data_IF_511782343292
#
_entry.id   IF_511782343292
#
_cell.length_a   1.000
_cell.length_b   1.000
_cell.length_c   1.000
_cell.angle_alpha   90.00
_cell.angle_beta   90.00
_cell.angle_gamma   90.00
#
_symmetry.space_group_name_H-M   'P 1'
#
loop_
_entity.id
_entity.type
_entity.pdbx_description
1 polymer ?
#
# COMPACT_ATOMS: atom_id res chain seq x y z
N UNK A 1 -18.13 22.70 -12.92
CA UNK A 1 -16.71 22.25 -12.26
C UNK A 1 -16.35 20.55 -12.77
N UNK A 2 -15.17 20.93 -13.00
CA UNK A 2 -14.51 19.37 -13.38
C UNK A 2 -14.75 18.70 -11.88
N UNK A 3 -14.93 17.43 -11.81
CA UNK A 3 -15.34 16.36 -11.06
C UNK A 3 -13.79 15.79 -10.61
N UNK A 4 -12.99 16.15 -9.64
CA UNK A 4 -12.01 16.14 -9.66
C UNK A 4 -11.76 14.97 -8.14
N UNK A 5 -10.82 14.11 -8.34
CA UNK A 5 -10.64 12.66 -6.53
C UNK A 5 -9.95 13.30 -5.82
N UNK A 6 -10.40 14.08 -5.05
CA UNK A 6 -9.65 14.44 -3.34
C UNK A 6 -8.89 13.80 -2.91
N UNK A 7 -8.90 11.97 -3.26
CA UNK A 7 -8.00 11.52 -2.20
C UNK A 7 -6.88 11.19 -3.46
N UNK A 8 -5.14 11.33 -2.82
CA UNK A 8 -4.10 11.89 -3.33
C UNK A 8 -3.15 11.11 -2.47
N UNK A 9 -3.30 10.99 -1.62
CA UNK A 9 -2.19 10.36 -0.42
C UNK A 9 -2.98 9.64 0.89
N UNK A 10 -2.07 8.65 1.16
CA UNK A 10 -2.62 7.47 2.01
C UNK A 10 -1.12 7.07 2.67
N UNK A 11 -1.69 7.05 4.33
CA UNK A 11 -0.57 6.28 5.01
C UNK A 11 -0.36 4.91 5.80
N UNK A 12 0.21 3.86 5.54
CA UNK A 12 -0.59 2.43 5.90
C UNK A 12 0.53 2.33 7.47
N UNK A 13 -0.45 2.35 8.49
CA UNK A 13 0.76 2.30 9.82
C UNK A 13 1.16 1.06 10.06
N UNK A 14 2.10 1.07 10.33
CA UNK A 14 3.61 -0.44 10.64
C UNK A 14 3.98 -0.49 11.81
N UNK A 15 3.92 -1.84 12.24
CA UNK A 15 5.14 -1.33 13.53
C UNK A 15 6.47 -1.79 13.07
N UNK A 16 7.05 -2.37 12.05
CA UNK A 16 7.64 -3.15 11.28
C UNK A 16 8.05 -2.57 10.05
N UNK A 17 8.77 -1.29 10.01
CA UNK A 17 9.20 -0.61 8.61
C UNK A 17 9.79 -2.00 7.55
N UNK A 18 10.69 -2.29 8.20
CA UNK A 18 11.79 -3.26 7.12
C UNK A 18 10.96 -4.78 6.53
N UNK A 19 9.84 -4.82 7.85
CA UNK A 19 9.08 -6.15 7.23
C UNK A 19 8.21 -5.92 6.49
N UNK A 20 7.59 -4.33 6.50
CA UNK A 20 6.63 -3.64 5.37
C UNK A 20 7.44 -4.06 4.47
N UNK A 21 8.09 -3.35 4.09
CA UNK A 21 9.38 -2.59 3.28
C UNK A 21 9.21 -3.96 1.73
N UNK A 22 9.99 -5.15 2.46
CA UNK A 22 9.58 -6.27 1.93
C UNK A 22 8.29 -7.25 1.49
N UNK A 23 7.32 -6.93 2.24
CA UNK A 23 5.85 -7.58 1.84
C UNK A 23 5.81 -6.52 0.14
N UNK A 24 5.61 -5.51 0.61
CA UNK A 24 4.73 -4.64 -0.90
C UNK A 24 5.93 -4.59 -1.66
N UNK A 25 7.13 -4.69 -1.66
CA UNK A 25 8.14 -4.76 -2.77
C UNK A 25 8.05 -6.26 -3.66
N UNK A 26 7.94 -6.88 -2.52
CA UNK A 26 8.07 -8.56 -3.43
C UNK A 26 6.48 -8.88 -3.94
N UNK A 27 5.52 -7.88 -3.71
CA UNK A 27 3.85 -8.62 -3.93
C UNK A 27 3.86 -7.69 -5.25
N UNK A 28 4.44 -6.30 -5.40
CA UNK A 28 4.38 -5.38 -6.32
C UNK A 28 5.69 -5.38 -7.32
N UNK A 29 6.73 -5.41 -6.78
CA UNK A 29 7.55 -5.35 -7.59
C UNK A 29 8.35 -3.71 -7.83
N UNK A 30 8.61 -3.22 -6.59
CA UNK A 30 9.14 -1.92 -6.87
C UNK A 30 9.50 -1.49 -5.54
N UNK A 31 10.65 -0.71 -5.08
CA UNK A 31 11.87 -0.62 -4.16
C UNK A 31 11.05 0.79 -3.68
N UNK A 32 11.00 1.15 -2.01
CA UNK A 32 10.74 2.33 -1.44
C UNK A 32 11.69 3.17 -1.18
N UNK A 33 11.72 4.67 -1.76
CA UNK A 33 12.31 5.08 -0.87
C UNK A 33 12.13 5.93 0.82
N UNK A 34 13.19 6.09 1.47
CA UNK A 34 13.21 6.25 2.85
C UNK A 34 13.32 7.77 3.21
N UNK A 35 12.64 7.88 4.10
CA UNK A 35 12.35 9.63 4.53
C UNK A 35 12.39 9.34 5.78
N UNK A 36 12.64 10.37 6.44
CA UNK A 36 12.02 10.72 8.18
C UNK A 36 10.91 12.07 8.23
N UNK A 37 10.28 12.00 8.41
CA UNK A 37 9.19 13.10 8.13
C UNK A 37 8.23 13.36 8.85
N UNK A 38 8.33 14.40 9.53
CA UNK A 38 7.77 14.94 10.98
C UNK A 38 7.99 13.72 12.52
N UNK A 39 9.46 13.46 12.40
CA UNK A 39 10.07 12.76 13.65
C UNK A 39 9.35 11.14 13.19
N UNK A 40 8.63 10.45 11.94
CA UNK A 40 8.63 9.26 11.96
C UNK A 40 9.30 8.48 10.53
N UNK A 41 9.72 7.77 10.67
CA UNK A 41 10.22 6.73 9.42
C UNK A 41 9.42 6.09 8.60
N UNK A 42 9.40 6.67 7.51
CA UNK A 42 7.98 6.35 6.66
C UNK A 42 8.98 5.46 5.19
N UNK A 43 8.45 4.78 4.50
CA UNK A 43 9.30 4.39 3.80
C UNK A 43 8.01 4.79 2.57
N UNK A 44 7.78 5.47 0.86
CA UNK A 44 7.55 5.72 0.38
C UNK A 44 7.25 5.32 -0.94
N UNK A 45 5.66 4.93 -1.10
CA UNK A 45 5.35 4.37 -2.49
C UNK A 45 6.29 5.21 -3.70
N UNK A 46 6.22 4.53 -4.52
CA UNK A 46 6.74 5.21 -5.69
C UNK A 46 5.40 6.24 -6.50
N UNK A 47 6.20 7.90 -6.28
CA UNK A 47 5.36 8.78 -7.22
C UNK A 47 6.40 9.01 -8.56
N UNK A 48 5.10 9.66 -9.14
CA UNK A 48 5.34 10.27 -11.06
C UNK A 48 4.78 11.25 -10.80
N UNK A 49 5.19 12.85 -10.46
CA UNK A 49 4.68 13.73 -11.61
C UNK A 49 3.82 14.25 -12.63
N UNK A 50 3.91 13.14 -13.61
CA UNK A 50 3.00 13.21 -15.27
C UNK A 50 2.14 12.25 -14.52
N UNK A 51 1.76 11.44 -14.26
CA UNK A 51 0.86 9.97 -14.12
C UNK A 51 0.04 10.28 -13.21
N UNK A 52 -0.10 11.31 -12.31
CA UNK A 52 -0.12 11.41 -10.92
C UNK A 52 -1.21 10.77 -10.31
N UNK A 53 -1.20 9.71 -9.80
CA UNK A 53 -2.68 9.15 -9.24
C UNK A 53 -2.30 9.52 -7.37
N UNK A 54 -2.94 8.32 -7.28
CA UNK A 54 -2.78 8.12 -5.36
C UNK A 54 -1.37 7.04 -5.19
N UNK A 55 -0.64 8.34 -4.39
CA UNK A 55 0.36 7.83 -3.45
C UNK A 55 -0.18 7.42 -2.14
N UNK A 56 1.53 7.60 -1.49
CA UNK A 56 1.29 6.89 0.29
C UNK A 56 2.95 6.68 0.35
N UNK A 57 2.79 6.64 1.55
CA UNK A 57 4.13 5.80 2.26
C UNK A 57 3.44 4.80 3.71
N UNK A 58 4.53 3.47 3.75
CA UNK A 58 4.01 3.29 4.75
C UNK A 58 4.92 3.51 6.00
N UNK A 59 4.22 3.66 6.81
CA UNK A 59 4.62 4.93 8.47
C UNK A 59 4.76 4.17 9.59
N UNK A 60 5.99 4.49 10.57
CA UNK A 60 6.23 3.73 11.87
C UNK A 60 6.11 4.78 12.77
N UNK A 61 5.57 5.19 13.63
CA UNK A 61 5.90 6.05 14.74
C UNK A 61 4.60 5.50 16.16
N UNK A 62 4.91 6.26 16.67
CA UNK A 62 3.70 6.48 18.09
C UNK A 62 2.22 6.37 17.92
N UNK A 63 1.99 7.34 16.87
CA UNK A 63 0.85 7.63 16.11
C UNK A 63 0.47 6.35 15.25
N UNK A 64 1.17 6.03 14.91
CA UNK A 64 0.38 5.18 13.60
C UNK A 64 0.38 3.91 13.72
N UNK A 65 -0.74 3.35 14.37
CA UNK A 65 -1.39 1.98 14.58
C UNK A 65 -2.37 1.37 14.24
N UNK A 66 -1.46 0.42 13.60
CA UNK A 66 -2.02 -0.69 12.53
C UNK A 66 -3.59 -1.41 13.21
N UNK A 67 -4.67 -0.93 11.85
CA UNK A 67 -5.86 -1.63 12.62
C UNK A 67 -6.43 -2.47 11.56
N UNK A 68 -7.54 -2.88 11.68
CA UNK A 68 -8.21 -4.23 10.77
C UNK A 68 -9.55 -3.53 10.74
N UNK A 69 -9.74 -2.14 11.37
CA UNK A 69 -11.21 -1.74 11.15
C UNK A 69 -10.87 -0.31 10.81
N UNK A 70 -9.72 0.26 9.80
CA UNK A 70 -9.21 1.35 9.26
C UNK A 70 -10.27 1.56 7.97
N UNK A 71 -9.70 2.38 6.93
CA UNK A 71 -10.08 2.25 5.45
C UNK A 71 -9.47 1.22 4.80
N UNK A 72 -10.33 0.77 3.79
CA UNK A 72 -9.63 -0.18 3.03
C UNK A 72 -9.09 0.28 1.78
N UNK A 73 -7.64 -0.01 1.56
CA UNK A 73 -7.44 0.19 0.02
C UNK A 73 -7.25 -0.65 -0.64
N UNK A 74 -7.55 -0.32 -2.10
CA UNK A 74 -7.53 -1.11 -3.34
C UNK A 74 -6.51 -0.49 -4.19
N UNK A 75 -5.43 -1.64 -4.22
CA UNK A 75 -4.04 -1.57 -5.18
C UNK A 75 -4.74 -2.06 -6.66
N UNK A 76 -3.87 -1.36 -7.58
CA UNK A 76 -4.36 -2.07 -8.78
C UNK A 76 -3.16 -2.66 -9.41
N UNK A 77 -3.46 -3.84 -9.76
CA UNK A 77 -2.31 -4.85 -10.37
C UNK A 77 -2.77 -5.17 -11.85
N UNK A 78 -2.19 -5.96 -12.29
CA UNK A 78 -2.03 -6.80 -14.13
C UNK A 78 -2.52 -7.91 -13.67
N UNK A 79 -2.63 -8.45 -12.63
CA UNK A 79 -2.82 -10.00 -12.28
C UNK A 79 -3.17 -10.00 -11.29
N UNK A 80 -3.70 -10.34 -10.88
CA UNK A 80 -4.85 -10.53 -9.68
C UNK A 80 -4.20 -11.83 -8.80
N UNK A 81 -4.01 -12.88 -9.79
CA UNK A 81 -3.85 -14.49 -9.01
C UNK A 81 -2.54 -14.41 -8.97
N UNK A 82 -1.29 -14.34 -9.36
CA UNK A 82 0.06 -13.94 -9.42
C UNK A 82 0.46 -12.93 -8.03
N UNK A 83 -0.69 -11.91 -8.24
CA UNK A 83 -0.22 -10.72 -6.59
C UNK A 83 -0.82 -11.39 -5.57
N UNK A 84 -1.96 -12.43 -5.73
CA UNK A 84 -2.27 -13.35 -4.41
C UNK A 84 -1.81 -14.13 -4.29
N UNK A 85 -1.23 -14.95 -5.15
CA UNK A 85 0.09 -15.72 -4.55
C UNK A 85 1.62 -14.98 -4.20
N UNK A 86 1.84 -14.56 -4.67
CA UNK A 86 2.98 -13.79 -4.05
C UNK A 86 2.46 -13.01 -2.77
N UNK A 87 1.44 -12.32 -2.50
CA UNK A 87 1.32 -11.90 -0.94
C UNK A 87 0.80 -13.05 -0.30
N UNK A 88 0.14 -14.12 -0.60
CA UNK A 88 0.19 -15.14 0.72
C UNK A 88 1.76 -15.87 0.86
N UNK A 89 2.58 -15.85 -0.64
CA UNK A 89 4.17 -16.83 -0.18
C UNK A 89 4.81 -15.70 1.13
N UNK A 90 4.49 -14.21 0.68
CA UNK A 90 5.24 -13.50 1.70
C UNK A 90 4.31 -13.24 3.51
N UNK A 91 3.47 -14.20 3.21
CA UNK A 91 2.85 -14.21 4.61
C UNK A 91 1.67 -13.71 4.67
N UNK A 92 1.19 -13.03 4.20
CA UNK A 92 -0.62 -12.42 3.74
C UNK A 92 -1.43 -13.56 4.13
N UNK A 93 -2.06 -13.26 3.76
CA UNK A 93 -3.73 -14.23 3.99
C UNK A 93 -4.55 -13.74 3.11
N UNK A 94 -5.13 -14.35 2.23
CA UNK A 94 -6.58 -14.46 1.84
C UNK A 94 -8.06 -14.50 2.39
N UNK A 95 -8.55 -13.36 2.89
CA UNK A 95 -9.63 -12.90 3.34
C UNK A 95 -10.84 -12.98 2.69
N UNK A 96 -10.75 -12.26 1.64
CA UNK A 96 -12.01 -12.47 0.37
C UNK A 96 -11.55 -13.24 -0.73
N UNK A 97 -12.40 -14.23 -0.98
CA UNK A 97 -11.71 -15.13 -2.43
C UNK A 97 -11.97 -14.02 -3.29
N UNK A 98 -11.15 -14.31 -4.65
CA UNK A 98 -11.05 -13.17 -5.91
C UNK A 98 -12.75 -13.80 -6.38
N UNK A 99 -13.26 -12.55 -6.84
CA UNK A 99 -14.57 -12.72 -7.86
C UNK A 99 -14.10 -12.19 -8.97
N UNK A 100 -15.16 -12.73 -9.67
CA UNK A 100 -15.58 -12.51 -11.35
C UNK A 100 -17.21 -11.41 -11.73
N UNK A 101 -17.70 -11.48 -10.52
CA UNK A 101 -19.17 -10.72 -10.49
C UNK A 101 -19.16 -9.62 -11.57
N UNK A 102 -20.73 -10.03 -12.28
CA UNK A 102 -20.58 -8.92 -13.55
C UNK A 102 -21.34 -7.58 -12.91
N UNK A 103 -20.51 -6.26 -12.80
CA UNK A 103 -20.87 -4.71 -12.24
C UNK A 103 -22.21 -4.74 -13.19
#
# INVERSE_FOLDING_TARGET
MSSTNPVVYFEIPVNDLERAEKFYSAVFNFSFDKEIIDGYEMALFPFEEKNSGITGALAKGEVYKPSKDGVIIYFKTENIDQTLEKAVQYGGSVLYPKRTDEK
#
